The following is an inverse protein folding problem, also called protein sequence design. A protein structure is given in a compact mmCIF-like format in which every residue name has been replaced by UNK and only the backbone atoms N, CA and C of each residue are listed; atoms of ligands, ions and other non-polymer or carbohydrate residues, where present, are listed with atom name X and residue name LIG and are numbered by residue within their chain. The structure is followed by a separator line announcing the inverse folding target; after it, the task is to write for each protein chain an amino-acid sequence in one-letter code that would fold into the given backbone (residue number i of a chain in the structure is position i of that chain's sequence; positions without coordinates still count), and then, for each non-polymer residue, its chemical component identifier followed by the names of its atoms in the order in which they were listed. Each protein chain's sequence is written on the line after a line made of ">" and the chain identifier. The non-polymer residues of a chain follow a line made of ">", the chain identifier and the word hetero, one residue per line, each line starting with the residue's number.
data_IF_213468965421
#
_entry.id   IF_213468965421
#
_cell.length_a   1.000
_cell.length_b   1.000
_cell.length_c   1.000
_cell.angle_alpha   90.00
_cell.angle_beta   90.00
_cell.angle_gamma   90.00
#
_symmetry.space_group_name_H-M   'P 1'
#
loop_
_entity.id
_entity.type
_entity.pdbx_description
1 polymer ?
#
# COMPACT_ATOMS: atom_id res chain seq x y z
N UNK A 1 9.70 -8.65 0.37
CA UNK A 1 8.65 -9.07 1.20
C UNK A 1 8.19 -9.56 1.36
N UNK A 2 7.00 -9.87 2.04
CA UNK A 2 5.95 -10.11 2.18
C UNK A 2 4.64 -9.55 2.27
N UNK A 3 3.54 -10.21 1.75
CA UNK A 3 2.62 -9.02 1.74
C UNK A 3 2.00 -9.37 2.82
N UNK A 4 1.98 -10.03 4.14
CA UNK A 4 1.82 -9.75 5.56
C UNK A 4 2.48 -8.24 5.97
N UNK A 5 3.21 -8.09 5.60
CA UNK A 5 4.80 -7.11 5.93
C UNK A 5 3.93 -5.55 5.07
N UNK A 6 3.63 -5.51 4.42
CA UNK A 6 2.46 -4.63 3.60
C UNK A 6 1.40 -4.18 4.32
N UNK A 7 0.74 -5.76 4.50
CA UNK A 7 -0.72 -5.34 5.22
C UNK A 7 -0.93 -4.59 6.65
N UNK A 8 0.24 -5.25 7.40
CA UNK A 8 0.70 -4.58 8.68
C UNK A 8 0.81 -3.28 8.40
N UNK A 9 2.03 -2.64 7.55
CA UNK A 9 2.65 -1.72 7.59
C UNK A 9 1.52 -0.52 7.04
N UNK A 10 0.24 -0.71 6.11
CA UNK A 10 -0.57 -0.08 5.44
C UNK A 10 -1.47 0.12 6.71
N UNK A 11 -1.82 -1.02 7.70
CA UNK A 11 -2.94 -0.44 8.81
C UNK A 11 -2.19 0.06 9.52
N UNK A 12 -0.77 0.42 9.92
CA UNK A 12 -0.07 1.35 10.92
C UNK A 12 -0.30 2.61 10.36
N UNK A 13 -0.39 2.80 9.04
CA UNK A 13 -0.13 4.24 8.08
C UNK A 13 -1.56 4.67 8.32
N UNK A 14 -2.93 4.01 8.05
CA UNK A 14 -4.30 4.23 8.29
C UNK A 14 -4.88 4.08 9.00
N UNK A 15 -4.22 3.43 10.37
CA UNK A 15 -4.96 3.71 11.61
C UNK A 15 -6.25 2.25 12.30
N UNK A 16 -6.32 1.26 10.64
CA UNK A 16 -7.24 0.32 10.57
C UNK A 16 -7.38 -0.79 9.62
N UNK A 17 -7.53 -1.68 9.80
CA UNK A 17 -6.50 -2.65 8.72
C UNK A 17 -7.89 -2.79 7.08
N UNK A 18 -7.70 -2.07 6.39
CA UNK A 18 -8.33 -2.19 4.81
C UNK A 18 -8.85 -3.28 4.34
N UNK A 19 -9.86 -3.56 3.83
CA UNK A 19 -10.28 -5.05 2.76
C UNK A 19 -8.98 -4.78 1.50
N UNK A 20 -9.02 -5.94 1.19
CA UNK A 20 -7.94 -5.94 0.08
C UNK A 20 -8.06 -5.34 -1.12
N UNK A 21 -9.57 -5.06 -1.54
CA UNK A 21 -10.06 -4.15 -2.73
C UNK A 21 -10.71 -2.61 -2.46
N UNK A 22 -10.42 -2.56 -1.22
CA UNK A 22 -10.47 -1.14 -0.64
C UNK A 22 -9.40 0.06 -1.22
N UNK A 23 -9.81 1.19 -1.27
CA UNK A 23 -9.37 2.51 -2.22
C UNK A 23 -8.72 2.87 -0.43
N UNK A 24 -7.36 2.54 -0.78
CA UNK A 24 -6.34 3.08 0.22
C UNK A 24 -6.56 4.67 0.48
N UNK A 25 -6.82 5.54 -0.52
CA UNK A 25 -7.53 6.42 -0.62
C UNK A 25 -8.15 7.01 0.39
N UNK A 26 -9.71 6.31 0.67
CA UNK A 26 -10.44 6.49 1.62
C UNK A 26 -10.24 6.50 3.02
N UNK A 27 -9.40 5.46 3.32
CA UNK A 27 -8.73 5.20 4.42
C UNK A 27 -7.87 6.33 4.89
N UNK A 28 -7.52 7.20 4.28
CA UNK A 28 -6.13 8.05 4.56
C UNK A 28 -5.24 7.83 4.08
N UNK A 29 -4.93 7.03 3.31
CA UNK A 29 -3.11 6.97 2.33
C UNK A 29 -3.05 8.13 1.39
N UNK A 30 -2.57 8.90 2.22
CA UNK A 30 -1.85 9.93 1.62
C UNK A 30 -0.78 9.63 0.61
N UNK A 31 -0.35 10.88 -0.25
CA UNK A 31 0.91 10.50 -1.44
C UNK A 31 1.84 10.94 -0.41
N UNK A 32 2.29 11.30 0.83
CA UNK A 32 3.54 10.93 1.29
C UNK A 32 4.15 10.15 2.16
N UNK A 33 2.97 9.28 2.84
CA UNK A 33 2.71 7.86 3.27
C UNK A 33 2.69 7.01 1.98
N UNK A 34 2.37 6.92 1.20
CA UNK A 34 2.63 6.10 -0.04
C UNK A 34 4.08 6.28 -1.02
N UNK A 35 4.32 7.97 -1.28
CA UNK A 35 6.06 7.47 -1.47
C UNK A 35 6.70 7.32 -0.07
N UNK A 36 6.67 7.02 1.39
CA UNK A 36 7.60 5.97 1.81
C UNK A 36 7.73 4.53 2.39
N UNK A 37 6.04 4.43 1.52
CA UNK A 37 6.26 2.53 1.20
C UNK A 37 6.45 2.53 -0.13
N UNK A 38 6.50 3.58 -1.28
CA UNK A 38 7.52 2.95 -2.68
C UNK A 38 8.73 2.67 -2.54
N UNK A 39 9.47 3.41 -1.28
CA UNK A 39 10.83 3.85 -0.94
C UNK A 39 11.02 2.65 -0.58
N UNK A 40 10.58 2.04 0.73
CA UNK A 40 10.67 1.37 1.05
C UNK A 40 10.55 -0.48 0.78
N UNK A 41 9.40 -0.42 -0.15
CA UNK A 41 9.19 -1.74 -0.69
C UNK A 41 10.14 -1.65 -2.28
N UNK A 42 10.83 -0.76 -2.52
CA UNK A 42 11.45 -0.33 -4.14
C UNK A 42 10.75 -0.70 -5.09
N UNK A 43 9.66 0.09 -5.01
CA UNK A 43 8.62 0.07 -6.22
C UNK A 43 8.30 1.54 -6.84
N UNK A 44 7.68 1.63 -8.00
CA UNK A 44 7.38 3.13 -8.15
C UNK A 44 6.03 3.81 -7.69
N UNK A 45 5.74 4.88 -7.10
CA UNK A 45 4.74 5.77 -6.70
C UNK A 45 3.82 5.28 -7.69
N UNK A 46 4.20 5.62 -8.83
CA UNK A 46 3.38 5.86 -9.82
C UNK A 46 2.19 3.91 -9.82
N UNK A 47 2.76 3.33 -9.68
CA UNK A 47 2.40 1.56 -9.56
C UNK A 47 1.72 1.90 -8.89
N UNK A 48 1.90 2.44 -7.34
CA UNK A 48 1.07 2.44 -6.32
C UNK A 48 -0.12 2.93 -6.13
N UNK A 49 0.00 4.76 -7.24
CA UNK A 49 -1.25 5.13 -7.06
C UNK A 49 -2.09 5.29 -8.58
N UNK A 50 -1.55 3.85 -9.07
CA UNK A 50 -2.71 3.69 -10.58
C UNK A 50 -3.80 2.83 -9.82
N UNK A 51 -3.41 2.27 -8.55
CA UNK A 51 -4.12 0.91 -8.09
C UNK A 51 -4.48 1.07 -6.33
N UNK A 52 -4.65 1.36 -5.70
CA UNK A 52 -4.44 2.40 -4.33
C UNK A 52 -5.41 1.20 -3.78
N UNK A 53 -4.77 -0.50 -3.79
CA UNK A 53 -5.32 -1.32 -3.20
C UNK A 53 -4.38 -2.40 -2.14
N UNK A 54 -4.55 -2.80 -1.76
CA UNK A 54 -3.60 -4.19 -0.83
C UNK A 54 -3.61 -5.09 -1.72
N UNK A 55 -4.87 -5.54 -2.53
CA UNK A 55 -4.58 -6.48 -3.71
C UNK A 55 -3.46 -6.62 -4.50
N UNK A 56 -3.19 -4.84 -5.55
CA UNK A 56 -2.63 -4.93 -6.40
C UNK A 56 -1.40 -4.39 -5.90
N UNK A 57 -0.98 -4.05 -4.69
CA UNK A 57 0.24 -3.28 -4.21
C UNK A 57 0.61 -5.23 -4.00
N UNK A 58 0.16 -5.87 -3.29
CA UNK A 58 0.83 -7.05 -3.14
C UNK A 58 1.13 -7.70 -4.17
N UNK A 59 0.47 -7.47 -5.14
CA UNK A 59 0.77 -8.19 -6.74
C UNK A 59 2.39 -7.56 -7.09
N UNK A 60 2.54 -6.04 -7.06
CA UNK A 60 3.49 -5.84 -7.42
C UNK A 60 4.90 -5.81 -6.69
N UNK A 61 4.60 -6.49 -5.33
CA UNK A 61 5.70 -6.44 -4.53
C UNK A 61 6.27 -7.72 -4.06
N UNK A 62 5.36 -8.33 -4.87
CA UNK A 62 5.59 -10.13 -5.19
C UNK A 62 5.93 -11.20 -6.35
N UNK A 63 6.57 -9.94 -7.60
CA UNK A 63 7.43 -9.95 -8.53
C UNK A 63 8.83 -9.18 -8.69
#
# INVERSE_FOLDING_TARGET
>A
MSAEELRTRVAELVGELPGDDDDLIDHGMDSIRMMALAERFGVDFMDLAERPTLRAWGELIRG
#
